data_IF_372757061143
#
_entry.id   IF_372757061143
#
_cell.length_a   1.000
_cell.length_b   1.000
_cell.length_c   1.000
_cell.angle_alpha   90.00
_cell.angle_beta   90.00
_cell.angle_gamma   90.00
#
_symmetry.space_group_name_H-M   'P 1'
#
loop_
_entity.id
_entity.type
_entity.pdbx_description
1 polymer ?
#
# COMPACT_ATOMS: atom_id res chain seq x y z
N UNK A 1 14.92 -3.35 -1.54
CA UNK A 1 14.81 -2.76 -3.07
C UNK A 1 14.45 -1.58 -2.89
N UNK A 2 14.66 -0.94 -3.21
CA UNK A 2 14.38 0.72 -3.15
C UNK A 2 13.76 0.95 -4.60
N UNK A 3 12.35 2.08 -4.10
CA UNK A 3 11.79 2.07 -4.90
C UNK A 3 11.75 3.83 -4.62
N UNK A 4 11.84 4.82 -5.60
CA UNK A 4 11.67 6.13 -6.11
C UNK A 4 10.71 6.55 -6.88
N UNK A 5 10.03 7.44 -6.36
CA UNK A 5 8.88 8.23 -7.12
C UNK A 5 9.49 9.17 -7.70
N UNK A 6 9.91 9.44 -8.90
CA UNK A 6 10.35 11.03 -9.23
C UNK A 6 9.32 11.93 -9.31
N UNK A 7 9.96 13.51 -8.98
CA UNK A 7 9.40 14.70 -8.78
C UNK A 7 7.71 14.89 -10.41
N UNK A 8 6.85 14.98 -10.37
CA UNK A 8 6.45 14.96 -11.08
C UNK A 8 5.67 13.78 -11.90
N UNK A 9 5.71 12.97 -11.22
CA UNK A 9 5.47 11.16 -11.74
C UNK A 9 4.74 10.98 -10.44
N UNK A 10 3.84 9.72 -11.29
CA UNK A 10 2.96 9.17 -10.08
C UNK A 10 3.40 7.68 -10.07
N UNK A 11 3.95 6.68 -10.92
CA UNK A 11 4.92 5.51 -11.38
C UNK A 11 6.62 5.46 -10.21
N UNK A 12 6.69 4.83 -9.81
CA UNK A 12 7.82 4.27 -8.74
C UNK A 12 8.67 3.99 -9.96
N UNK A 13 10.45 3.89 -9.60
CA UNK A 13 10.90 2.73 -10.33
C UNK A 13 11.79 2.51 -9.18
N UNK A 14 12.23 0.66 -9.28
CA UNK A 14 11.95 0.17 -10.54
C UNK A 14 10.36 -0.16 -10.51
N UNK A 15 9.41 -0.67 -11.36
CA UNK A 15 8.27 -1.13 -11.78
C UNK A 15 8.25 -2.76 -10.92
N UNK A 16 7.40 -2.51 -10.74
CA UNK A 16 6.80 -3.54 -9.76
C UNK A 16 6.20 -5.18 -10.75
N UNK A 17 6.53 -5.88 -10.46
CA UNK A 17 6.31 -7.26 -11.41
C UNK A 17 5.95 -8.95 -11.44
N UNK A 18 5.47 -9.44 -11.83
CA UNK A 18 4.85 -10.76 -10.98
C UNK A 18 3.65 -11.03 -11.13
N UNK A 19 3.16 -12.48 -11.78
CA UNK A 19 2.16 -13.21 -11.83
C UNK A 19 2.24 -14.31 -10.43
N UNK A 20 0.88 -14.82 -10.01
CA UNK A 20 0.95 -15.70 -9.03
C UNK A 20 -0.44 -16.38 -9.03
N UNK A 21 -0.18 -17.55 -8.89
CA UNK A 21 -1.57 -18.36 -8.42
C UNK A 21 -2.52 -18.32 -7.09
N UNK A 22 -3.30 -18.08 -6.96
CA UNK A 22 -4.09 -17.99 -5.77
C UNK A 22 -3.08 -17.66 -4.71
N UNK A 23 -2.35 -16.48 -5.13
CA UNK A 23 -2.10 -15.97 -3.75
C UNK A 23 -3.08 -15.62 -2.18
N UNK A 24 -2.38 -16.37 -1.55
CA UNK A 24 -2.86 -16.38 0.16
C UNK A 24 -1.89 -15.04 0.91
N UNK A 25 -0.88 -15.18 0.81
CA UNK A 25 -0.24 -14.41 1.49
C UNK A 25 0.85 -13.24 0.71
N UNK A 26 0.82 -12.07 1.60
CA UNK A 26 1.85 -10.91 0.70
C UNK A 26 2.19 -10.11 2.11
N UNK A 27 3.69 -10.52 2.57
CA UNK A 27 4.34 -9.77 3.52
C UNK A 27 5.68 -9.00 2.68
N UNK A 28 5.68 -7.57 3.58
CA UNK A 28 7.16 -7.06 2.86
C UNK A 28 7.36 -5.98 3.98
N UNK A 29 8.50 -5.86 4.16
CA UNK A 29 9.62 -5.00 5.38
C UNK A 29 9.31 -3.88 4.84
N UNK A 30 8.53 -2.74 4.76
CA UNK A 30 8.22 -1.14 4.64
C UNK A 30 9.49 -0.31 5.27
N UNK A 31 10.19 0.56 5.08
CA UNK A 31 10.60 1.69 5.30
C UNK A 31 9.95 3.34 4.74
N UNK A 32 9.74 3.96 5.29
CA UNK A 32 8.95 5.27 4.43
C UNK A 32 10.55 6.38 4.51
N UNK A 33 11.07 6.81 3.92
CA UNK A 33 12.30 7.69 4.18
C UNK A 33 11.43 8.68 4.44
N UNK A 34 12.57 10.11 5.32
CA UNK A 34 12.04 11.56 5.02
C UNK A 34 11.24 11.74 4.04
N UNK A 35 11.97 11.40 2.97
CA UNK A 35 11.33 12.36 1.68
C UNK A 35 10.21 11.94 1.12
N UNK A 36 8.84 10.82 1.71
CA UNK A 36 7.62 10.56 1.86
C UNK A 36 6.85 11.49 2.72
N UNK A 37 7.37 12.74 3.13
CA UNK A 37 6.78 14.28 4.32
C UNK A 37 7.08 14.76 2.79
N UNK A 38 5.78 15.35 2.16
CA UNK A 38 5.02 16.06 1.03
C UNK A 38 3.84 16.99 1.71
N UNK A 39 3.31 17.48 0.69
CA UNK A 39 2.50 18.74 0.90
C UNK A 39 2.16 19.33 -0.52
N UNK A 40 1.24 19.49 -0.60
CA UNK A 40 0.55 19.48 -2.43
C UNK A 40 -0.29 20.96 -1.86
N UNK A 41 -0.55 21.57 -0.85
CA UNK A 41 -0.65 22.68 -0.54
C UNK A 41 -2.50 22.49 -1.39
N UNK A 42 -3.18 21.66 -0.89
CA UNK A 42 -4.70 21.38 -1.52
C UNK A 42 -5.05 20.10 -0.75
N UNK A 43 -5.96 20.18 -1.40
CA UNK A 43 -7.23 19.29 -0.58
C UNK A 43 -6.48 17.49 -1.05
N UNK A 44 -5.66 17.35 -2.26
CA UNK A 44 -5.24 16.29 -2.95
C UNK A 44 -4.05 15.81 -1.77
N UNK A 45 -3.61 16.17 -0.46
CA UNK A 45 -2.77 16.12 0.01
C UNK A 45 -3.68 14.71 0.73
N UNK A 46 -4.82 14.75 0.84
CA UNK A 46 -5.56 13.47 1.41
C UNK A 46 -5.37 12.22 0.91
N UNK A 47 -5.77 12.57 -0.51
CA UNK A 47 -5.45 11.48 -1.83
C UNK A 47 -4.60 10.61 -1.42
N UNK A 48 -4.85 9.05 -1.48
CA UNK A 48 -4.77 7.88 -1.14
C UNK A 48 -3.54 7.47 -1.94
N UNK A 49 -1.80 7.22 -1.97
CA UNK A 49 -0.87 6.83 -2.84
C UNK A 49 -0.83 5.44 -2.38
N UNK A 50 -0.63 4.34 -3.23
CA UNK A 50 -0.18 3.07 -3.27
C UNK A 50 0.54 2.77 -3.10
N UNK A 51 1.31 1.25 -2.10
CA UNK A 51 2.32 1.00 -1.93
C UNK A 51 2.67 -0.37 -2.43
N UNK A 52 2.19 -1.47 -2.44
CA UNK A 52 2.21 -2.67 -3.04
C UNK A 52 0.93 -3.37 -2.49
N UNK A 53 0.89 -4.64 -3.59
CA UNK A 53 -0.10 -5.45 -3.19
C UNK A 53 -0.51 -6.51 -4.29
N UNK A 54 -1.43 -7.00 -4.65
CA UNK A 54 -2.09 -7.75 -6.04
C UNK A 54 -3.65 -7.59 -6.01
N UNK A 55 -3.47 -7.25 -7.64
CA UNK A 55 -4.60 -6.84 -8.42
C UNK A 55 -5.36 -8.59 -9.25
N UNK A 56 -6.22 -8.34 -10.05
CA UNK A 56 -6.40 -9.80 -10.67
C UNK A 56 -6.52 -9.76 -12.05
N UNK A 57 -6.13 -10.81 -12.86
CA UNK A 57 -5.96 -10.52 -14.03
C UNK A 57 -7.60 -10.58 -14.65
N UNK A 58 -8.61 -10.67 -14.55
CA UNK A 58 -9.98 -11.16 -14.36
C UNK A 58 -10.66 -9.73 -14.37
N UNK A 59 -10.57 -8.41 -14.89
CA UNK A 59 -11.06 -7.35 -14.92
C UNK A 59 -10.15 -6.18 -14.26
N UNK A 60 -8.62 -6.43 -14.15
CA UNK A 60 -7.79 -5.33 -13.55
C UNK A 60 -8.12 -4.93 -12.09
N UNK A 61 -7.36 -4.97 -11.58
CA UNK A 61 -7.14 -4.18 -10.29
C UNK A 61 -8.12 -3.18 -10.07
N UNK A 62 -8.48 -2.16 -10.91
CA UNK A 62 -9.93 -1.95 -10.15
C UNK A 62 -11.22 -2.73 -10.56
N UNK A 63 -11.43 -3.63 -10.56
CA UNK A 63 -12.39 -3.97 -10.58
C UNK A 63 -12.29 -5.24 -8.99
N UNK A 64 -11.16 -5.97 -8.76
CA UNK A 64 -10.89 -6.95 -7.23
C UNK A 64 -9.33 -6.26 -7.16
N UNK A 65 -8.57 -6.17 -6.16
CA UNK A 65 -7.47 -5.78 -5.61
C UNK A 65 -7.33 -5.40 -4.08
N UNK A 66 -6.13 -6.09 -3.55
CA UNK A 66 -5.62 -5.65 -1.84
C UNK A 66 -4.48 -5.02 -1.85
N UNK A 67 -4.48 -4.33 -1.63
CA UNK A 67 -3.14 -3.32 -1.68
C UNK A 67 -2.71 -2.44 -0.69
N UNK A 68 -1.74 -1.86 0.34
CA UNK A 68 -1.75 -0.92 1.20
C UNK A 68 -1.54 0.08 0.47
N UNK A 69 -2.82 0.90 1.20
CA UNK A 69 -2.30 2.39 0.35
C UNK A 69 -1.76 3.41 1.83
N UNK A 70 -1.26 4.88 1.43
CA UNK A 70 -0.84 5.60 2.23
C UNK A 70 -0.94 6.74 2.06
N UNK A 71 -0.99 7.84 2.83
CA UNK A 71 -0.71 9.39 2.93
C UNK A 71 0.56 10.13 3.84
N UNK A 72 1.10 10.96 3.59
CA UNK A 72 1.67 12.38 4.69
C UNK A 72 0.68 12.84 5.26
N UNK A 73 0.28 12.63 6.93
CA UNK A 73 -0.56 13.25 7.92
C UNK A 73 0.57 14.59 8.38
N UNK A 74 0.36 15.66 7.55
CA UNK A 74 1.08 16.59 8.51
C UNK A 74 0.93 17.24 9.59
N UNK A 75 -0.63 17.12 9.99
CA UNK A 75 -0.68 18.06 11.68
C UNK A 75 0.04 16.77 12.42
N UNK A 76 0.25 15.67 11.85
CA UNK A 76 0.59 15.16 13.43
C UNK A 76 1.95 14.42 12.82
N UNK A 77 2.38 14.85 11.77
CA UNK A 77 4.10 14.47 11.02
C UNK A 77 4.08 13.13 11.17
N UNK A 78 2.95 12.58 10.45
CA UNK A 78 3.42 10.88 10.46
C UNK A 78 2.86 10.63 8.89
N UNK A 79 2.99 9.02 8.57
CA UNK A 79 2.38 8.76 7.48
C UNK A 79 1.15 7.60 7.66
N UNK A 80 0.09 7.91 7.35
CA UNK A 80 -1.34 7.17 7.48
C UNK A 80 -0.84 5.71 6.70
N UNK A 81 -1.25 4.86 7.27
CA UNK A 81 -1.72 3.39 6.63
C UNK A 81 -3.23 3.50 6.29
N UNK A 82 -3.89 2.80 4.90
CA UNK A 82 -4.92 2.11 4.69
C UNK A 82 -4.64 0.95 3.92
N UNK A 83 -6.00 0.20 4.41
CA UNK A 83 -6.17 -1.27 3.57
C UNK A 83 -6.89 0.05 2.29
N UNK A 84 -6.07 -0.50 0.81
CA UNK A 84 -7.12 0.24 -0.36
C UNK A 84 -7.46 -1.41 -1.29
N UNK A 85 -8.46 -1.47 -1.31
CA UNK A 85 -9.17 -2.51 -1.79
C UNK A 85 -9.95 -2.05 -3.39
N UNK A 86 -10.02 -2.76 -4.33
CA UNK A 86 -11.02 -2.99 -4.96
C UNK A 86 -11.99 -4.17 -4.64
N UNK A 87 -13.41 -4.04 -4.70
CA UNK A 87 -14.22 -5.13 -4.68
C UNK A 87 -15.28 -5.19 -5.64
N UNK A 88 -15.40 -5.82 -6.53
CA UNK A 88 -16.81 -5.47 -7.31
C UNK A 88 -16.67 -4.13 -7.87
N UNK A 89 -15.76 -3.85 -8.45
CA UNK A 89 -15.38 -2.09 -9.04
C UNK A 89 -15.69 -1.43 -7.81
N UNK A 90 -15.99 -1.42 -6.63
CA UNK A 90 -16.31 -0.64 -5.79
C UNK A 90 -14.99 -0.32 -5.24
N UNK A 91 -14.60 0.79 -4.39
CA UNK A 91 -13.20 1.17 -4.04
C UNK A 91 -13.49 1.15 -2.44
N UNK A 92 -12.60 1.03 -1.59
CA UNK A 92 -12.56 0.64 -0.18
C UNK A 92 -11.27 1.56 0.15
N UNK A 93 -11.13 2.65 1.26
CA UNK A 93 -10.33 3.28 1.72
C UNK A 93 -10.42 2.81 3.07
N UNK A 94 -9.82 2.02 4.04
CA UNK A 94 -10.17 2.01 5.03
C UNK A 94 -8.53 2.58 6.07
N UNK A 95 -8.68 2.90 6.95
CA UNK A 95 -7.49 3.51 7.74
C UNK A 95 -7.18 1.78 8.24
N UNK A 96 -6.13 2.17 8.85
CA UNK A 96 -5.46 0.85 9.58
C UNK A 96 -4.62 1.62 10.80
N UNK A 97 -3.50 2.57 10.73
CA UNK A 97 -2.59 2.93 11.49
C UNK A 97 -1.94 4.11 11.02
N UNK A 98 -0.96 5.15 11.91
CA UNK A 98 -0.29 5.34 11.79
C UNK A 98 1.39 5.17 11.99
N UNK A 99 2.34 5.78 10.96
CA UNK A 99 3.73 4.60 11.23
C UNK A 99 5.17 5.93 11.09
N UNK A 100 5.75 6.37 11.79
CA UNK A 100 6.43 6.92 11.68
C UNK A 100 7.70 6.73 10.31
N UNK A 101 8.31 8.18 9.66
CA UNK A 101 9.34 7.98 8.37
C UNK A 101 10.42 7.24 9.74
N UNK A 102 11.50 6.55 8.62
CA UNK A 102 12.75 5.65 8.96
C UNK A 102 12.63 4.70 10.23
N UNK A 103 11.02 4.26 10.36
CA UNK A 103 11.59 2.95 10.70
C UNK A 103 11.10 1.56 10.10
N UNK A 104 11.08 0.69 10.29
CA UNK A 104 10.99 -0.82 9.56
C UNK A 104 9.52 -1.42 10.23
N UNK A 105 8.35 -1.39 9.23
CA UNK A 105 7.29 -1.65 9.78
C UNK A 105 7.23 -3.21 8.46
N UNK A 106 6.43 -4.34 9.30
CA UNK A 106 6.52 -5.55 8.39
C UNK A 106 4.97 -5.29 8.48
N UNK A 107 4.38 -5.36 7.02
CA UNK A 107 2.98 -4.98 6.36
C UNK A 107 3.18 -6.27 5.65
N UNK A 108 1.94 -6.95 6.28
CA UNK A 108 0.99 -7.91 5.74
C UNK A 108 -0.45 -8.37 5.29
N UNK A 109 -0.40 -8.69 3.94
CA UNK A 109 -1.66 -8.92 3.46
C UNK A 109 -2.03 -10.61 3.61
N UNK A 110 -3.04 -10.94 4.36
CA UNK A 110 -3.34 -12.36 4.32
C UNK A 110 -4.67 -12.33 3.24
N UNK A 111 -4.84 -13.35 2.75
CA UNK A 111 -6.03 -13.79 1.95
C UNK A 111 -6.96 -15.32 2.96
N UNK A 112 -7.43 -14.98 3.32
CA UNK A 112 -8.66 -16.09 4.46
C UNK A 112 -10.01 -16.02 4.37
N UNK A 113 -9.91 -17.12 3.71
CA UNK A 113 -11.57 -17.58 3.10
C UNK A 113 -12.17 -16.35 2.39
N UNK A 114 -12.93 -15.60 2.31
CA UNK A 114 -13.63 -14.44 2.11
C UNK A 114 -13.21 -12.97 2.16
N UNK A 115 -12.07 -13.14 3.06
CA UNK A 115 -11.54 -11.76 3.71
C UNK A 115 -10.38 -11.53 3.19
N UNK A 116 -9.83 -10.22 3.34
CA UNK A 116 -8.09 -9.91 3.47
C UNK A 116 -8.07 -9.37 4.87
N UNK A 117 -6.97 -9.59 5.19
CA UNK A 117 -6.72 -9.32 6.46
C UNK A 117 -5.49 -8.62 6.08
N UNK A 118 -5.41 -7.36 6.89
CA UNK A 118 -4.16 -6.48 6.72
C UNK A 118 -3.24 -6.19 8.03
N UNK A 119 -2.44 -6.41 8.25
CA UNK A 119 -1.93 -5.77 9.75
C UNK A 119 -0.17 -5.02 9.25
N UNK A 120 -0.37 -4.48 10.42
CA UNK A 120 0.86 -3.29 10.49
C UNK A 120 1.32 -3.60 11.37
N UNK A 121 2.94 -4.53 11.38
CA UNK A 121 3.92 -4.86 12.70
C UNK A 121 4.85 -4.40 12.92
N UNK A 122 5.28 -4.21 13.87
CA UNK A 122 7.04 -3.93 14.26
C UNK A 122 7.66 -4.73 13.63
N UNK A 123 9.07 -4.52 12.23
CA UNK A 123 9.48 -5.69 11.91
C UNK A 123 10.65 -6.07 12.60
N UNK A 124 10.88 -5.64 14.04
CA UNK A 124 11.95 -5.97 14.69
C UNK A 124 11.34 -7.04 16.04
N UNK A 125 10.33 -6.85 16.52
CA UNK A 125 9.60 -7.27 17.25
C UNK A 125 7.80 -7.83 16.96
N UNK A 126 7.56 -8.53 16.26
CA UNK A 126 6.61 -8.69 15.64
C UNK A 126 5.33 -9.15 16.27
N UNK A 127 5.41 -9.60 17.42
CA UNK A 127 4.48 -9.20 19.03
C UNK A 127 4.18 -7.74 18.49
N UNK A 128 4.33 -7.06 18.69
CA UNK A 128 3.69 -5.32 18.46
C UNK A 128 3.11 -4.92 17.16
N UNK A 129 2.03 -4.81 17.48
CA UNK A 129 0.51 -5.25 16.24
C UNK A 129 0.24 -3.06 16.26
N UNK A 130 0.55 -2.86 15.23
CA UNK A 130 0.02 -1.37 15.45
C UNK A 130 -1.44 -1.25 15.01
N UNK A 131 -1.76 -2.16 14.16
CA UNK A 131 -2.99 -1.80 13.35
C UNK A 131 -3.06 -3.02 12.50
N UNK A 132 -4.89 -3.54 12.67
CA UNK A 132 -5.50 -4.81 12.08
C UNK A 132 -6.75 -4.51 11.62
N UNK A 133 -7.12 -5.05 10.09
CA UNK A 133 -8.28 -4.25 9.65
C UNK A 133 -8.35 -5.39 8.54
N UNK A 134 -9.93 -5.74 8.37
CA UNK A 134 -10.59 -6.74 7.66
C UNK A 134 -11.43 -6.04 6.33
N UNK A 135 -11.05 -6.55 5.10
CA UNK A 135 -11.71 -6.23 4.41
C UNK A 135 -12.49 -7.53 3.68
N UNK A 136 -13.58 -7.79 3.59
CA UNK A 136 -14.48 -8.59 2.87
C UNK A 136 -14.68 -8.70 1.43
N UNK A 137 -14.67 -9.74 0.62
CA UNK A 137 -14.38 -9.88 -0.95
C UNK A 137 -15.85 -11.07 -1.15
N UNK A 138 -16.26 -11.16 -2.59
CA UNK A 138 -17.45 -12.17 -3.07
C UNK A 138 -16.51 -12.95 -4.28
N UNK A 139 -15.23 -13.05 -4.70
CA UNK A 139 -14.98 -13.13 -5.81
C UNK A 139 -14.32 -14.51 -5.75
N UNK A 140 -13.88 -15.37 -6.36
CA UNK A 140 -13.24 -17.02 -6.43
C UNK A 140 -11.90 -16.88 -7.17
N UNK A 141 -11.54 -15.55 -7.61
CA UNK A 141 -10.67 -15.14 -9.06
C UNK A 141 -8.85 -15.68 -7.63
N UNK A 142 -8.34 -16.50 -8.89
CA UNK A 142 -6.71 -17.13 -8.45
C UNK A 142 -5.55 -16.58 -9.24
N UNK A 143 -5.81 -16.17 -10.26
CA UNK A 143 -4.87 -15.63 -11.10
C UNK A 143 -4.82 -13.87 -10.58
N UNK A 144 -3.38 -13.71 -10.22
CA UNK A 144 -3.05 -12.65 -9.90
C UNK A 144 -2.12 -11.90 -10.26
N UNK A 145 -1.93 -10.00 -10.47
CA UNK A 145 -0.63 -9.51 -10.75
C UNK A 145 -0.30 -8.70 -9.45
N UNK A 146 1.03 -8.71 -9.64
CA UNK A 146 1.88 -7.36 -8.55
C UNK A 146 1.48 -6.26 -8.65
N UNK A 147 0.86 -5.45 -7.90
CA UNK A 147 0.89 -4.04 -7.74
C UNK A 147 2.21 -3.72 -7.25
N UNK A 148 3.08 -2.62 -7.23
CA UNK A 148 3.65 -1.59 -6.93
C UNK A 148 3.26 -0.31 -6.49
N UNK A 149 4.21 0.23 -6.19
CA UNK A 149 4.11 2.20 -5.64
C UNK A 149 3.96 2.82 -6.89
N UNK A 150 2.59 4.05 -6.17
CA UNK A 150 2.00 4.52 -7.46
C UNK A 150 1.31 6.11 -6.32
N UNK A 151 2.31 7.08 -6.92
CA UNK A 151 1.74 8.44 -6.46
C UNK A 151 0.12 8.45 -6.54
N UNK A 152 -0.46 8.68 -5.50
CA UNK A 152 -2.28 8.89 -6.19
C UNK A 152 -2.63 10.13 -6.55
N UNK A 153 -3.70 10.07 -6.37
CA UNK A 153 -4.54 11.33 -6.48
C UNK A 153 -4.38 12.12 -8.22
N UNK A 154 -4.89 13.48 -8.51
CA UNK A 154 -4.72 14.07 -10.04
C UNK A 154 -3.16 14.97 -9.84
N UNK A 155 -2.65 15.14 -8.58
CA UNK A 155 -1.44 16.08 -8.62
C UNK A 155 -0.10 14.54 -9.02
N UNK A 156 0.87 14.83 -9.56
CA UNK A 156 2.42 13.67 -9.24
C UNK A 156 3.02 14.53 -7.98
N UNK A 157 4.12 13.49 -7.60
CA UNK A 157 5.06 13.47 -6.53
C UNK A 157 5.19 14.91 -7.03
N UNK A 158 5.75 15.83 -5.56
CA UNK A 158 5.99 17.20 -5.63
C UNK A 158 7.35 17.28 -4.99
N UNK A 159 8.14 16.17 -5.35
CA UNK A 159 9.75 16.04 -5.38
C UNK A 159 9.70 14.22 -5.40
N UNK A 160 11.12 14.38 -5.70
CA UNK A 160 11.29 12.46 -5.10
C UNK A 160 10.95 12.01 -4.14
N UNK A 161 10.32 10.45 -3.73
CA UNK A 161 10.17 9.87 -2.97
C UNK A 161 10.62 8.90 -2.82
N UNK A 162 11.10 8.45 -1.85
CA UNK A 162 11.69 7.04 -1.58
C UNK A 162 11.06 6.15 -0.45
N UNK A 163 10.69 5.19 -0.88
CA UNK A 163 10.57 4.06 0.20
C UNK A 163 11.31 2.60 -0.38
N UNK A 164 11.94 2.33 0.87
CA UNK A 164 12.21 0.97 1.30
C UNK A 164 11.52 -0.32 1.44
N UNK A 165 11.43 -1.20 0.34
CA UNK A 165 10.69 -2.20 0.58
C UNK A 165 11.67 -3.84 0.06
N UNK A 166 11.71 -4.48 1.09
CA UNK A 166 12.49 -5.85 1.19
C UNK A 166 11.62 -7.08 1.51
N UNK A 167 12.17 -8.16 1.12
CA UNK A 167 11.25 -9.47 1.77
C UNK A 167 12.16 -9.45 3.07
N UNK A 168 10.78 -10.50 3.68
CA UNK A 168 11.23 -10.30 4.89
C UNK A 168 12.06 -11.70 4.95
#
# INVERSE_FOLDING_TARGET
>A
MIYRIPKGKHYAWPPAFGLFNDKQRMEKVAEFDITAKYDLGNADNNDVNKLFGWGYLNGLHHTDSARFGWNYNQEIGKVNLFAYCYVNKKRFIIPICTVQTNYKYLLQIDKIGSKYLFSVLDAGMRYRNYGTIEVMFTHNKKISYRLGCFFGGNNPAPHDITIKISKK
#
